data_IF_164291146436
#
_entry.id   IF_164291146436
#
_cell.length_a   1.000
_cell.length_b   1.000
_cell.length_c   1.000
_cell.angle_alpha   90.00
_cell.angle_beta   90.00
_cell.angle_gamma   90.00
#
_symmetry.space_group_name_H-M   'P 1'
#
loop_
_entity.id
_entity.type
_entity.pdbx_description
1 polymer ?
#
# COMPACT_ATOMS: atom_id res chain seq x y z
N UNK A 1 13.59 -35.56 4.48
CA UNK A 1 13.48 -33.60 4.75
C UNK A 1 12.39 -33.58 5.72
N UNK A 2 11.96 -33.84 6.93
CA UNK A 2 10.60 -33.67 7.60
C UNK A 2 10.02 -32.27 6.17
N UNK A 3 8.53 -32.69 6.25
CA UNK A 3 7.58 -31.61 5.63
C UNK A 3 7.56 -30.20 6.48
N UNK A 4 7.88 -29.28 6.66
CA UNK A 4 7.85 -27.82 6.93
C UNK A 4 6.55 -27.71 6.81
N UNK A 5 5.95 -27.46 7.89
CA UNK A 5 4.43 -26.73 7.86
C UNK A 5 4.76 -25.31 8.13
N UNK A 6 4.85 -24.51 6.82
CA UNK A 6 4.57 -23.14 6.82
C UNK A 6 3.34 -22.30 7.02
N UNK A 7 3.27 -21.69 8.51
CA UNK A 7 1.93 -20.96 8.43
C UNK A 7 2.11 -19.63 9.08
N UNK A 8 3.14 -18.45 8.16
CA UNK A 8 3.64 -17.25 8.43
C UNK A 8 3.43 -16.55 7.00
N UNK A 9 2.70 -16.98 6.61
CA UNK A 9 2.47 -16.02 5.00
C UNK A 9 2.65 -15.09 5.06
N UNK A 10 1.72 -14.50 6.47
CA UNK A 10 0.96 -13.19 6.33
C UNK A 10 2.50 -12.18 6.74
N UNK A 11 3.10 -12.97 7.32
CA UNK A 11 4.90 -12.15 7.30
C UNK A 11 5.52 -11.65 5.82
N UNK A 12 5.85 -13.25 5.26
CA UNK A 12 6.13 -13.35 3.76
C UNK A 12 5.81 -14.54 3.10
N UNK A 13 5.45 -14.69 2.13
CA UNK A 13 4.44 -15.74 1.59
C UNK A 13 6.03 -17.08 1.10
N UNK A 14 5.95 -18.38 1.80
CA UNK A 14 7.11 -19.02 1.63
C UNK A 14 6.29 -20.50 1.37
N UNK A 15 6.85 -21.43 0.73
CA UNK A 15 7.94 -21.17 -0.65
C UNK A 15 7.85 -20.25 -1.63
N UNK A 16 8.70 -19.47 -2.57
CA UNK A 16 8.29 -19.42 -3.67
C UNK A 16 7.94 -19.56 -4.79
N UNK A 17 6.85 -19.61 -5.24
CA UNK A 17 7.13 -20.32 -6.94
C UNK A 17 7.72 -20.75 -7.51
N UNK A 18 8.20 -21.92 -8.50
CA UNK A 18 9.59 -22.08 -9.30
C UNK A 18 9.35 -20.96 -10.10
N UNK A 19 8.18 -20.19 -10.73
CA UNK A 19 8.46 -19.06 -11.85
C UNK A 19 9.02 -17.73 -11.70
N UNK A 20 9.00 -17.76 -9.79
CA UNK A 20 9.35 -16.01 -9.54
C UNK A 20 11.11 -16.76 -9.65
N UNK A 21 11.19 -18.10 -8.62
CA UNK A 21 12.99 -18.27 -8.75
C UNK A 21 13.76 -18.05 -9.98
N UNK A 22 13.18 -18.51 -11.30
CA UNK A 22 13.51 -18.62 -12.15
C UNK A 22 13.60 -17.31 -12.91
N UNK A 23 12.45 -16.34 -12.74
CA UNK A 23 13.07 -14.62 -13.20
C UNK A 23 13.60 -13.88 -12.59
N UNK A 24 14.16 -14.35 -10.71
CA UNK A 24 15.22 -13.62 -10.52
C UNK A 24 16.41 -14.09 -10.94
N UNK A 25 16.64 -15.54 -10.69
CA UNK A 25 18.31 -16.23 -11.74
C UNK A 25 18.13 -15.10 -12.97
N UNK A 26 17.04 -15.40 -13.74
CA UNK A 26 17.40 -15.09 -15.38
C UNK A 26 17.48 -13.49 -15.56
N UNK A 27 16.82 -12.86 -14.37
CA UNK A 27 17.38 -11.19 -14.24
C UNK A 27 19.29 -11.26 -13.64
N UNK A 28 19.95 -11.74 -12.64
CA UNK A 28 20.77 -12.06 -12.15
C UNK A 28 21.59 -12.47 -12.74
N UNK A 29 21.54 -12.90 -13.95
CA UNK A 29 22.23 -13.57 -14.92
C UNK A 29 22.89 -13.07 -16.49
N UNK A 30 21.71 -12.46 -16.35
CA UNK A 30 21.17 -11.68 -17.90
C UNK A 30 22.14 -9.63 -17.67
N UNK A 31 21.59 -9.71 -16.61
CA UNK A 31 22.53 -8.36 -16.18
C UNK A 31 22.16 -6.61 -16.94
N UNK A 32 22.02 -6.24 -16.21
CA UNK A 32 22.28 -4.31 -16.36
C UNK A 32 21.11 -3.38 -15.43
N UNK A 33 22.13 -2.60 -15.61
CA UNK A 33 21.32 -1.42 -14.49
C UNK A 33 20.13 -0.15 -15.92
N UNK A 34 19.10 -0.06 -15.78
CA UNK A 34 17.91 0.83 -16.24
C UNK A 34 17.94 1.83 -15.75
N UNK A 35 18.27 2.72 -17.31
CA UNK A 35 17.90 4.03 -16.90
C UNK A 35 18.99 5.40 -17.49
N UNK A 36 20.26 4.69 -17.90
CA UNK A 36 21.70 5.13 -18.35
C UNK A 36 22.26 4.92 -19.32
N UNK A 37 21.99 3.46 -19.91
CA UNK A 37 22.52 2.87 -21.00
C UNK A 37 21.42 2.33 -22.00
N UNK A 38 22.50 2.56 -23.69
CA UNK A 38 21.73 2.23 -24.46
C UNK A 38 22.40 0.62 -25.04
N UNK A 39 22.91 -0.01 -23.90
CA UNK A 39 23.44 -1.32 -24.41
C UNK A 39 22.13 -2.41 -24.26
N UNK A 40 22.47 -3.66 -24.66
CA UNK A 40 21.41 -4.43 -24.58
C UNK A 40 20.66 -4.56 -23.14
N UNK A 41 21.41 -5.19 -22.19
CA UNK A 41 21.29 -5.43 -20.86
C UNK A 41 20.09 -3.62 -20.11
N UNK A 42 20.89 -2.87 -20.37
CA UNK A 42 19.97 -1.80 -20.16
C UNK A 42 18.69 -1.73 -20.31
N UNK A 43 18.63 -2.08 -21.41
CA UNK A 43 16.95 -1.72 -22.16
C UNK A 43 16.13 -3.11 -21.83
N UNK A 44 16.87 -4.08 -21.76
CA UNK A 44 16.36 -5.36 -21.17
C UNK A 44 15.55 -4.86 -19.94
N UNK A 45 16.66 -4.27 -18.98
CA UNK A 45 16.19 -3.96 -17.55
C UNK A 45 15.05 -2.57 -17.61
N UNK A 46 15.24 -1.80 -18.65
CA UNK A 46 13.87 -1.19 -18.85
C UNK A 46 12.50 -1.26 -19.16
N UNK A 47 12.99 -2.65 -20.65
CA UNK A 47 11.29 -3.40 -20.45
C UNK A 47 11.11 -4.26 -19.65
N UNK A 48 11.77 -5.01 -18.42
CA UNK A 48 11.24 -5.47 -17.03
C UNK A 48 10.67 -4.77 -16.19
N UNK A 49 11.15 -3.21 -15.67
CA UNK A 49 10.50 -2.80 -15.08
C UNK A 49 9.39 -2.05 -15.79
N UNK A 50 8.91 -2.06 -17.10
CA UNK A 50 8.21 -1.28 -17.60
C UNK A 50 6.75 -2.55 -17.90
N UNK A 51 7.01 -3.85 -17.66
CA UNK A 51 6.08 -4.85 -17.86
C UNK A 51 5.77 -4.48 -16.44
N UNK A 52 6.60 -4.37 -16.07
CA UNK A 52 6.10 -4.62 -14.27
C UNK A 52 5.17 -3.85 -13.51
N UNK A 53 5.21 -2.61 -14.25
CA UNK A 53 4.33 -1.37 -14.02
C UNK A 53 3.31 -1.82 -14.74
N UNK A 54 3.23 -2.21 -16.18
CA UNK A 54 1.82 -2.46 -16.84
C UNK A 54 1.13 -3.53 -16.17
N UNK A 55 1.80 -5.02 -15.97
CA UNK A 55 1.15 -5.38 -15.03
C UNK A 55 0.18 -5.33 -13.82
N UNK A 56 1.00 -4.71 -13.00
CA UNK A 56 0.85 -4.41 -11.98
C UNK A 56 -0.90 -2.72 -11.81
N UNK A 57 -0.10 -2.33 -12.84
CA UNK A 57 -1.51 -1.14 -13.34
C UNK A 57 -3.13 -2.01 -13.71
N UNK A 58 -2.66 -3.13 -14.35
CA UNK A 58 -3.75 -4.14 -14.80
C UNK A 58 -4.39 -4.76 -13.86
N UNK A 59 -3.46 -5.15 -12.40
CA UNK A 59 -4.45 -5.96 -11.57
C UNK A 59 -4.69 -4.86 -10.15
N UNK A 60 -4.17 -3.97 -10.08
CA UNK A 60 -4.50 -2.84 -9.41
C UNK A 60 -5.33 -1.53 -9.59
N UNK A 61 -6.24 -1.98 -11.23
CA UNK A 61 -7.09 -1.24 -11.96
C UNK A 61 -6.34 0.61 -11.92
N UNK A 62 -5.08 0.53 -12.32
CA UNK A 62 -4.51 1.96 -12.75
C UNK A 62 -4.94 2.24 -14.16
N UNK A 63 -4.99 3.58 -14.52
CA UNK A 63 -5.33 3.73 -15.72
C UNK A 63 -4.28 3.86 -16.56
N UNK A 64 -3.16 3.78 -15.61
CA UNK A 64 -1.64 4.14 -16.84
C UNK A 64 -0.55 3.25 -16.29
N UNK A 65 0.49 2.74 -16.19
CA UNK A 65 1.46 2.41 -15.89
C UNK A 65 1.90 3.57 -14.87
N UNK A 66 2.11 4.60 -15.73
CA UNK A 66 2.76 5.67 -15.09
C UNK A 66 2.47 5.98 -13.63
N UNK A 67 1.06 5.59 -13.09
CA UNK A 67 0.48 5.62 -12.11
C UNK A 67 1.09 4.72 -11.22
N UNK A 68 1.78 3.78 -11.48
CA UNK A 68 2.86 2.97 -10.59
C UNK A 68 4.19 3.19 -10.72
N UNK A 69 4.01 3.22 -9.25
CA UNK A 69 5.48 3.22 -8.79
C UNK A 69 6.08 2.34 -7.86
N UNK A 70 7.26 2.31 -8.14
CA UNK A 70 8.02 0.96 -7.48
C UNK A 70 8.95 1.54 -6.58
N UNK A 71 8.74 1.31 -5.42
CA UNK A 71 9.36 1.51 -4.20
C UNK A 71 10.37 -0.19 -3.70
N UNK A 72 10.87 0.35 -2.65
CA UNK A 72 11.89 -1.12 -1.82
C UNK A 72 10.53 -1.36 -0.76
N UNK A 73 9.59 -1.11 -0.39
CA UNK A 73 8.38 -1.67 0.46
C UNK A 73 7.41 -0.97 0.91
N UNK A 74 6.17 -1.73 0.83
CA UNK A 74 5.06 -1.09 1.71
C UNK A 74 4.95 0.13 2.38
N UNK A 75 5.73 0.23 3.56
CA UNK A 75 6.15 0.89 4.56
C UNK A 75 7.22 2.46 3.50
N UNK A 76 8.07 2.10 2.71
CA UNK A 76 7.82 3.45 2.15
C UNK A 76 7.40 3.66 0.93
N UNK A 77 6.55 2.85 0.32
CA UNK A 77 4.96 3.57 -0.15
C UNK A 77 4.05 4.33 0.52
N UNK A 78 3.88 4.40 1.65
CA UNK A 78 3.03 4.53 3.01
C UNK A 78 4.14 6.26 2.93
N UNK A 79 5.50 6.05 3.32
CA UNK A 79 6.15 7.41 3.37
C UNK A 79 5.73 7.87 2.20
N UNK A 80 6.48 7.94 1.01
CA UNK A 80 6.20 8.99 0.19
C UNK A 80 5.28 9.58 -0.28
N UNK A 81 4.30 8.96 0.48
CA UNK A 81 2.29 9.95 0.07
C UNK A 81 2.50 10.59 1.31
N UNK A 82 2.68 9.82 2.90
CA UNK A 82 2.43 10.95 3.93
C UNK A 82 3.40 12.02 3.67
N UNK A 83 5.35 11.72 3.47
CA UNK A 83 6.23 12.91 3.61
C UNK A 83 5.67 14.08 2.53
N UNK A 84 5.45 13.54 1.55
CA UNK A 84 5.54 14.11 0.01
C UNK A 84 4.13 14.91 0.15
N UNK A 85 2.77 14.53 0.49
CA UNK A 85 0.99 15.01 0.33
C UNK A 85 1.45 16.11 2.14
N UNK A 86 1.56 15.67 3.09
CA UNK A 86 1.16 16.30 4.42
C UNK A 86 1.77 17.41 4.36
N UNK A 87 1.65 18.82 4.53
CA UNK A 87 2.33 20.34 4.88
C UNK A 87 2.06 20.59 6.25
N UNK A 88 2.79 22.00 6.62
CA UNK A 88 2.31 21.98 8.38
C UNK A 88 1.00 22.36 8.56
N UNK A 89 0.44 22.11 9.31
CA UNK A 89 -0.69 22.06 9.98
C UNK A 89 -2.11 21.74 8.93
N UNK A 90 -1.57 20.83 8.10
CA UNK A 90 -2.26 19.85 7.60
C UNK A 90 -3.00 18.84 8.58
N UNK A 91 -4.10 18.60 8.42
CA UNK A 91 -5.43 17.35 9.27
C UNK A 91 -4.92 15.82 8.74
N UNK A 92 -4.89 14.97 9.17
CA UNK A 92 -4.73 13.60 8.56
C UNK A 92 -5.57 13.23 9.29
N UNK A 93 -6.82 12.13 8.95
CA UNK A 93 -7.22 10.95 9.72
C UNK A 93 -6.71 9.49 9.45
N UNK A 94 -6.73 8.80 10.41
CA UNK A 94 -6.16 7.70 10.15
C UNK A 94 -6.54 6.49 11.40
N UNK A 95 -6.66 5.37 11.46
CA UNK A 95 -7.00 4.20 12.20
C UNK A 95 -6.69 3.71 13.23
N UNK A 96 -7.04 3.34 14.89
CA UNK A 96 -6.60 2.69 15.35
C UNK A 96 -6.00 1.68 15.57
N UNK A 97 -6.17 0.97 13.91
CA UNK A 97 -6.10 -0.18 13.47
C UNK A 97 -5.21 -0.26 12.54
N UNK A 98 -4.38 0.99 12.29
CA UNK A 98 -3.24 0.97 10.99
C UNK A 98 -1.62 0.79 11.50
N UNK A 99 -1.28 -0.17 11.04
CA UNK A 99 0.41 -0.62 11.00
C UNK A 99 1.19 0.44 11.69
N UNK A 100 2.25 0.34 12.08
CA UNK A 100 3.35 1.05 12.74
C UNK A 100 3.60 1.90 11.36
N UNK A 101 3.95 1.31 10.13
CA UNK A 101 4.33 1.73 9.14
C UNK A 101 3.60 3.47 8.91
N UNK A 102 2.38 3.42 8.92
CA UNK A 102 1.52 4.80 8.91
C UNK A 102 1.80 5.36 10.39
N UNK A 103 1.03 4.68 11.50
CA UNK A 103 1.64 5.70 12.94
C UNK A 103 2.49 6.29 13.05
N UNK A 104 3.41 5.58 12.62
CA UNK A 104 5.05 6.25 13.22
C UNK A 104 5.23 7.71 12.20
N UNK A 105 5.26 7.54 11.23
CA UNK A 105 5.78 8.71 10.48
C UNK A 105 4.52 9.58 10.56
N UNK A 106 3.27 9.44 11.12
CA UNK A 106 2.07 10.54 11.10
C UNK A 106 2.96 11.29 12.51
N UNK A 107 3.03 10.17 13.63
CA UNK A 107 3.31 10.61 14.97
C UNK A 107 4.69 11.40 14.78
N UNK A 108 5.71 11.31 13.74
CA UNK A 108 6.86 12.27 13.62
C UNK A 108 6.46 13.30 12.90
N UNK A 109 5.38 13.55 11.81
CA UNK A 109 4.83 14.62 11.31
C UNK A 109 4.18 15.80 12.36
N UNK A 110 3.57 15.46 13.08
CA UNK A 110 3.20 15.87 14.24
C UNK A 110 3.76 16.84 14.95
N UNK A 111 5.07 16.15 15.37
CA UNK A 111 6.15 16.81 15.88
C UNK A 111 6.80 18.09 15.25
N UNK A 112 6.64 17.37 13.68
CA UNK A 112 8.15 18.43 13.05
C UNK A 112 7.21 19.42 12.37
N UNK A 113 6.05 19.05 12.12
CA UNK A 113 5.27 19.46 11.19
C UNK A 113 4.57 20.27 11.50
N UNK A 114 3.48 20.44 12.77
CA UNK A 114 2.08 20.05 13.47
C UNK A 114 1.24 20.11 12.66
N UNK A 115 1.06 18.64 12.15
CA UNK A 115 0.20 18.07 11.53
C UNK A 115 -0.59 17.43 12.34
N UNK A 116 -1.82 17.74 12.37
CA UNK A 116 -2.84 17.33 13.25
C UNK A 116 -3.29 15.64 12.91
N UNK A 117 -3.27 14.75 13.95
CA UNK A 117 -4.23 13.65 13.61
C UNK A 117 -5.02 12.92 14.49
N UNK A 118 -6.07 12.65 13.68
CA UNK A 118 -7.13 11.62 14.67
C UNK A 118 -7.15 10.57 14.38
N UNK A 119 -7.63 9.82 15.03
CA UNK A 119 -7.56 8.65 15.15
C UNK A 119 -9.27 7.75 15.17
N UNK A 120 -9.16 7.23 13.97
CA UNK A 120 -10.80 6.45 14.03
C UNK A 120 -10.55 5.31 14.79
N UNK A 121 -11.78 5.48 16.01
CA UNK A 121 -12.23 3.77 15.85
C UNK A 121 -12.30 2.68 15.72
N UNK A 122 -12.47 1.64 16.48
CA UNK A 122 -13.57 0.62 15.88
C UNK A 122 -14.04 -0.31 17.24
N UNK A 123 -14.94 -0.81 16.14
CA UNK A 123 -15.85 -1.79 17.55
C UNK A 123 -14.45 -3.12 17.88
N UNK A 124 -14.64 -3.28 18.89
CA UNK A 124 -13.98 -4.46 19.74
C UNK A 124 -14.44 -5.54 19.33
N UNK A 125 -15.88 -5.70 18.83
CA UNK A 125 -16.43 -7.49 18.78
C UNK A 125 -16.19 -8.20 17.18
N UNK A 126 -16.43 -6.81 16.63
CA UNK A 126 -15.97 -6.87 15.29
C UNK A 126 -14.99 -6.85 14.65
N UNK A 127 -14.31 -5.78 14.97
CA UNK A 127 -13.01 -5.47 14.73
C UNK A 127 -13.47 -4.50 13.37
N UNK A 128 -14.83 -3.91 12.87
CA UNK A 128 -15.10 -2.87 11.91
C UNK A 128 -14.62 -1.52 12.51
N UNK A 129 -14.25 -0.63 11.37
CA UNK A 129 -13.91 0.27 11.65
C UNK A 129 -15.03 1.69 12.27
N UNK A 130 -15.27 2.46 13.20
CA UNK A 130 -16.59 3.13 13.38
C UNK A 130 -16.90 4.18 12.42
N UNK A 131 -18.12 4.06 11.83
CA UNK A 131 -18.65 4.57 10.69
C UNK A 131 -18.78 6.12 11.12
N UNK A 132 -19.59 6.47 12.27
CA UNK A 132 -20.54 7.46 12.74
C UNK A 132 -18.95 8.24 13.29
N UNK A 133 -17.94 7.74 14.14
CA UNK A 133 -17.44 8.00 14.71
C UNK A 133 -16.41 9.27 13.35
N UNK A 134 -15.62 8.40 12.26
CA UNK A 134 -15.60 9.08 10.76
C UNK A 134 -16.05 10.21 10.26
N UNK A 135 -17.44 10.02 10.17
CA UNK A 135 -18.68 11.12 10.19
C UNK A 135 -18.52 12.56 10.49
N UNK A 136 -18.41 11.74 12.15
CA UNK A 136 -17.68 12.92 13.33
C UNK A 136 -16.57 13.85 12.96
N UNK A 137 -16.03 12.99 12.90
CA UNK A 137 -14.17 13.37 12.46
C UNK A 137 -14.35 14.80 11.25
N UNK A 138 -15.15 13.66 9.89
CA UNK A 138 -14.88 14.21 9.00
C UNK A 138 -15.90 16.22 8.96
N UNK A 139 -16.72 15.55 9.25
CA UNK A 139 -17.34 17.10 9.62
C UNK A 139 -17.32 17.70 10.79
N UNK A 140 -16.34 17.60 11.20
CA UNK A 140 -15.45 18.91 12.43
C UNK A 140 -14.66 19.62 11.72
N UNK A 141 -13.99 19.63 10.69
CA UNK A 141 -13.07 20.24 9.80
C UNK A 141 -12.64 19.78 8.67
N UNK A 142 -12.28 20.43 7.75
CA UNK A 142 -11.29 19.74 6.49
C UNK A 142 -10.03 19.38 6.55
N UNK A 143 -9.96 17.57 6.65
CA UNK A 143 -8.91 16.69 6.45
C UNK A 143 -8.14 16.47 4.84
N UNK A 144 -7.09 16.47 4.70
CA UNK A 144 -6.34 16.36 3.83
C UNK A 144 -6.14 14.95 3.18
N UNK A 145 -5.92 14.44 3.89
CA UNK A 145 -5.96 12.48 3.72
C UNK A 145 -6.37 11.99 5.29
N UNK A 146 -7.05 10.77 4.46
CA UNK A 146 -7.87 9.56 4.98
C UNK A 146 -6.93 8.57 5.01
N UNK A 147 -6.43 8.06 5.89
CA UNK A 147 -5.33 6.63 5.43
C UNK A 147 -6.15 5.74 6.27
N UNK A 148 -6.27 4.30 5.21
CA UNK A 148 -7.16 3.02 5.87
C UNK A 148 -6.47 2.12 5.68
N UNK A 149 -5.89 1.08 6.74
CA UNK A 149 -5.68 -0.43 6.18
C UNK A 149 -6.89 -1.05 5.76
N UNK A 150 -6.73 -1.59 4.74
CA UNK A 150 -7.59 -2.71 3.86
C UNK A 150 -8.16 -4.38 4.80
N UNK A 151 -6.95 -4.26 5.32
CA UNK A 151 -6.93 -5.79 6.54
C UNK A 151 -5.88 -5.61 7.72
N UNK A 152 -7.07 -5.99 8.83
CA UNK A 152 -5.51 -6.08 9.75
C UNK A 152 -5.25 -6.81 9.94
N UNK A 153 -3.44 -6.90 10.38
CA UNK A 153 -2.86 -7.23 10.10
C UNK A 153 -2.55 -8.65 11.40
N UNK A 154 -3.29 -8.29 12.62
CA UNK A 154 -3.62 -9.09 13.89
C UNK A 154 -4.86 -9.78 13.51
N UNK A 155 -6.00 -9.02 13.07
CA UNK A 155 -7.08 -10.25 13.39
C UNK A 155 -7.65 -10.36 11.92
N UNK A 156 -7.06 -10.12 10.83
CA UNK A 156 -7.59 -10.78 9.87
C UNK A 156 -8.80 -9.51 8.68
N UNK A 157 -9.52 -8.94 9.96
CA UNK A 157 -10.27 -8.04 9.24
C UNK A 157 -10.24 -7.35 8.05
N UNK A 158 -11.27 -7.71 7.51
CA UNK A 158 -11.42 -6.55 6.02
C UNK A 158 -12.33 -5.55 6.30
N UNK A 159 -12.06 -4.43 6.08
CA UNK A 159 -12.26 -3.14 6.26
C UNK A 159 -13.62 -3.17 5.29
N UNK A 160 -14.50 -1.90 5.32
CA UNK A 160 -15.62 -1.34 4.52
C UNK A 160 -14.74 -0.15 3.57
N UNK A 161 -13.74 -0.10 3.03
CA UNK A 161 -12.73 0.69 2.36
C UNK A 161 -13.86 1.72 1.65
N UNK A 162 -14.14 0.92 0.61
CA UNK A 162 -15.50 1.61 -0.42
C UNK A 162 -16.03 2.55 0.24
N UNK A 163 -16.65 2.02 1.30
CA UNK A 163 -18.14 2.87 2.32
C UNK A 163 -17.18 4.42 2.84
N UNK A 164 -15.94 3.75 3.61
CA UNK A 164 -15.32 4.94 4.18
C UNK A 164 -14.49 5.90 3.20
N UNK A 165 -14.24 5.30 2.40
CA UNK A 165 -13.41 6.32 1.17
C UNK A 165 -14.86 7.11 0.46
N UNK A 166 -15.87 6.78 -0.06
CA UNK A 166 -17.53 7.30 -0.59
C UNK A 166 -17.38 8.53 0.36
N UNK A 167 -17.63 8.42 2.27
CA UNK A 167 -17.71 9.25 2.58
C UNK A 167 -16.54 10.46 2.96
N UNK A 168 -15.32 10.45 2.73
CA UNK A 168 -13.95 10.80 2.66
C UNK A 168 -14.34 11.90 1.55
N UNK A 169 -14.84 11.21 0.39
CA UNK A 169 -15.24 11.91 -1.45
C UNK A 169 -16.00 13.03 -1.07
N UNK A 170 -16.84 12.71 -0.32
CA UNK A 170 -18.07 13.55 0.11
C UNK A 170 -17.49 15.32 0.72
N UNK A 171 -16.28 15.14 1.43
CA UNK A 171 -15.54 15.95 1.95
C UNK A 171 -14.18 16.71 1.26
N UNK A 172 -14.29 16.01 0.03
CA UNK A 172 -13.15 16.36 -0.47
C UNK A 172 -11.81 15.87 0.15
N UNK A 173 -12.16 14.53 0.87
CA UNK A 173 -10.73 13.97 1.62
C UNK A 173 -10.14 13.39 0.81
N UNK A 174 -8.40 13.16 0.32
CA UNK A 174 -8.19 11.94 -0.38
C UNK A 174 -7.99 10.95 0.58
N UNK A 175 -7.91 9.88 -0.17
CA UNK A 175 -7.72 8.78 0.51
C UNK A 175 -6.48 7.64 0.50
N UNK A 176 -5.58 7.10 1.10
CA UNK A 176 -4.84 6.41 1.33
C UNK A 176 -5.22 4.85 1.62
N UNK A 177 -4.87 3.64 0.93
CA UNK A 177 -5.53 2.69 1.50
C UNK A 177 -4.02 1.45 1.68
N UNK A 178 -3.33 0.89 2.69
CA UNK A 178 -2.85 0.29 3.20
C UNK A 178 -3.10 -0.93 2.84
N UNK A 179 -2.90 -1.28 1.93
CA UNK A 179 -3.20 -3.14 0.99
C UNK A 179 -2.60 -4.14 1.42
N UNK A 180 -1.62 -4.42 2.55
CA UNK A 180 -0.67 -5.30 2.59
C UNK A 180 -1.04 -6.11 3.28
N UNK A 181 -1.81 -6.73 3.57
CA UNK A 181 -2.68 -7.53 4.11
C UNK A 181 -3.99 -8.08 2.99
N UNK A 182 -3.63 -8.22 1.92
CA UNK A 182 -5.05 -8.21 1.18
C UNK A 182 -4.55 -8.28 -0.12
N UNK A 183 -3.61 -7.53 -0.88
CA UNK A 183 -3.24 -7.37 -2.35
C UNK A 183 -2.43 -8.76 -2.67
N UNK A 184 -3.00 -9.41 -3.82
CA UNK A 184 -2.55 -10.64 -4.35
C UNK A 184 -3.60 -12.01 -3.38
N UNK A 185 -4.58 -11.70 -2.31
CA UNK A 185 -5.11 -12.56 -2.04
C UNK A 185 -6.51 -12.40 -1.81
N UNK A 186 -6.73 -11.02 -2.04
CA UNK A 186 -8.22 -10.53 -2.28
C UNK A 186 -8.15 -9.10 -3.16
N UNK A 187 -9.35 -8.88 -4.04
CA UNK A 187 -9.47 -7.93 -5.06
C UNK A 187 -9.24 -6.29 -3.97
N UNK A 188 -8.50 -5.63 -4.59
CA UNK A 188 -7.33 -4.37 -4.13
C UNK A 188 -7.49 -3.43 -5.29
N UNK A 189 -8.70 -3.14 -6.33
CA UNK A 189 -8.65 -2.30 -7.48
C UNK A 189 -8.72 -1.11 -6.96
N UNK A 190 -7.93 0.14 -7.13
CA UNK A 190 -8.37 1.72 -6.71
C UNK A 190 -9.86 1.81 -6.86
N UNK A 191 -10.21 1.64 -8.10
CA UNK A 191 -11.70 2.06 -8.80
C UNK A 191 -12.51 1.37 -7.86
N UNK A 192 -12.27 0.44 -7.37
CA UNK A 192 -13.80 0.00 -6.68
C UNK A 192 -13.40 -0.09 -5.22
N UNK A 193 -12.06 0.41 -4.63
CA UNK A 193 -11.87 0.96 -3.22
C UNK A 193 -12.35 2.39 -2.62
N UNK A 194 -12.21 2.74 -3.85
CA UNK A 194 -12.77 4.87 -3.95
C UNK A 194 -11.15 4.97 -3.50
N UNK A 195 -10.12 4.46 -4.14
CA UNK A 195 -9.17 4.84 -3.16
C UNK A 195 -8.51 5.69 -4.44
N UNK A 196 -7.79 7.11 -3.95
CA UNK A 196 -6.46 7.86 -4.95
C UNK A 196 -4.90 6.89 -3.99
N UNK A 197 -4.72 6.85 -3.32
CA UNK A 197 -3.40 5.95 -3.67
C UNK A 197 -3.73 4.66 -2.96
N UNK A 198 -2.85 3.42 -3.26
CA UNK A 198 -2.89 2.59 -2.78
C UNK A 198 -1.41 2.04 -2.81
N UNK A 199 -1.15 1.11 -1.50
CA UNK A 199 0.05 1.14 -0.87
C UNK A 199 0.26 -0.68 -1.04
N UNK A 200 1.21 -1.21 -1.00
CA UNK A 200 1.03 -3.39 -1.10
C UNK A 200 2.55 -3.45 -1.69
N UNK A 201 2.87 -4.53 -0.16
CA UNK A 201 4.09 -4.91 -0.74
C UNK A 201 4.24 -6.36 -1.71
N UNK A 202 5.53 -6.41 -2.35
CA UNK A 202 5.33 -7.39 -2.99
C UNK A 202 6.16 -8.93 -2.56
N UNK A 203 6.57 -9.08 -1.36
CA UNK A 203 6.79 -10.51 -1.14
C UNK A 203 5.94 -10.78 -0.17
N UNK A 204 4.29 -10.71 0.23
CA UNK A 204 3.40 -10.97 0.50
C UNK A 204 3.04 -11.97 -0.40
N UNK A 205 1.42 -11.31 -0.85
CA UNK A 205 0.57 -11.83 -1.56
C UNK A 205 0.60 -11.79 -3.19
N UNK A 206 1.59 -11.11 -3.72
CA UNK A 206 2.40 -11.10 -4.68
C UNK A 206 3.50 -11.88 -5.39
N UNK A 207 3.86 -12.60 -4.31
CA UNK A 207 5.05 -13.42 -4.00
C UNK A 207 6.31 -12.98 -4.43
N UNK A 208 6.53 -11.96 -5.20
CA UNK A 208 7.97 -11.36 -5.01
C UNK A 208 9.06 -11.60 -4.27
N UNK A 209 10.59 -11.82 -5.38
CA UNK A 209 11.46 -11.92 -4.30
C UNK A 209 12.06 -10.65 -3.73
N UNK A 210 12.47 -9.94 -2.73
CA UNK A 210 12.97 -9.06 -1.95
C UNK A 210 11.12 -8.11 -1.53
N UNK A 211 12.05 -7.04 -1.36
CA UNK A 211 11.35 -6.01 -0.68
C UNK A 211 10.21 -5.07 -1.53
N UNK A 212 10.13 -5.55 -2.92
CA UNK A 212 9.77 -4.73 -4.28
C UNK A 212 8.47 -4.38 -3.93
N UNK A 213 7.90 -3.14 -3.55
CA UNK A 213 6.20 -3.11 -3.46
C UNK A 213 5.82 -2.04 -4.41
N UNK A 214 4.94 -2.18 -5.02
CA UNK A 214 4.11 -1.28 -5.80
C UNK A 214 3.49 -0.02 -4.69
N UNK A 215 3.69 1.09 -5.17
CA UNK A 215 2.92 2.05 -4.94
C UNK A 215 1.68 2.20 -6.09
N UNK A 216 0.86 2.63 -6.04
CA UNK A 216 -0.09 2.93 -6.89
C UNK A 216 -0.73 4.54 -6.57
N UNK A 217 -0.26 5.46 -7.31
CA UNK A 217 -0.78 7.68 -7.00
C UNK A 217 -1.34 7.53 -8.63
#
# INVERSE_FOLDING_TARGET
MEARMYLDNAATSFPRPECVIRAVEGWLRSGGAAGRGNHAGAEAAAAILSRCRSALGTLLGASSPQQVVLTGGCTESLNIVLLGLLRRGDRVIASQLDHNSVLRPLAHLQRTRDVQLDLIGFDAVTGLLDEDHLQRLLSAGPARLLVLTHASNVTGRVQQVARLAAMAAAHGVLVLVDAAQTAGHWPCRLTDLGADFLALPGHKGLWSFGYGSAGVS
#
